data_IF_670771183328
#
_entry.id   IF_670771183328
#
_cell.length_a   1.000
_cell.length_b   1.000
_cell.length_c   1.000
_cell.angle_alpha   90.00
_cell.angle_beta   90.00
_cell.angle_gamma   90.00
#
_symmetry.space_group_name_H-M   'P 1'
#
loop_
_entity.id
_entity.type
_entity.pdbx_description
1 polymer ?
#
# COMPACT_ATOMS: atom_id res chain seq x y z
N UNK A 1 -5.11 9.05 28.22
CA UNK A 1 -4.86 8.77 27.12
C UNK A 1 -5.78 8.09 26.17
N UNK A 2 -6.77 7.34 26.41
CA UNK A 2 -7.81 6.86 25.90
C UNK A 2 -8.45 8.07 25.27
N UNK A 3 -9.45 9.11 25.84
CA UNK A 3 -9.75 10.40 25.09
C UNK A 3 -9.11 10.84 24.10
N UNK A 4 -8.01 11.38 24.18
CA UNK A 4 -7.37 11.81 22.63
C UNK A 4 -7.40 10.58 21.41
N UNK A 5 -7.15 9.47 21.92
CA UNK A 5 -7.05 8.84 20.67
C UNK A 5 -8.53 8.37 20.26
N UNK A 6 -9.46 8.55 20.89
CA UNK A 6 -10.64 8.61 20.03
C UNK A 6 -11.11 9.66 19.44
N UNK A 7 -10.35 10.89 19.95
CA UNK A 7 -10.62 12.24 19.24
C UNK A 7 -9.74 12.30 18.09
N UNK A 8 -8.67 11.75 17.87
CA UNK A 8 -7.85 11.37 16.90
C UNK A 8 -8.42 10.57 15.72
N UNK A 9 -8.57 9.58 16.27
CA UNK A 9 -9.58 8.52 15.42
C UNK A 9 -10.59 8.01 15.74
N UNK A 10 -11.79 8.89 15.08
CA UNK A 10 -12.94 8.55 15.39
C UNK A 10 -13.86 7.09 15.28
N UNK A 11 -15.05 6.76 15.92
CA UNK A 11 -15.81 5.75 15.64
C UNK A 11 -15.90 5.75 13.83
N UNK A 12 -16.13 4.77 13.28
CA UNK A 12 -16.47 4.57 11.85
C UNK A 12 -17.94 3.80 11.87
N UNK A 13 -19.04 3.75 10.87
CA UNK A 13 -19.52 3.00 10.81
C UNK A 13 -19.41 1.72 10.05
N UNK A 14 -20.48 0.42 9.72
CA UNK A 14 -19.99 -0.17 8.70
C UNK A 14 -20.81 0.13 7.41
N UNK A 15 -20.38 -0.09 6.37
CA UNK A 15 -19.95 0.28 4.85
C UNK A 15 -19.56 1.53 5.32
N UNK A 16 -19.27 2.17 5.69
CA UNK A 16 -18.19 3.33 5.08
C UNK A 16 -16.81 3.34 4.74
N UNK A 17 -16.61 3.82 3.79
CA UNK A 17 -14.85 4.21 2.78
C UNK A 17 -14.94 4.47 3.81
N UNK A 18 -12.95 3.66 3.24
CA UNK A 18 -12.17 4.06 4.15
C UNK A 18 -10.56 4.68 3.33
N UNK A 19 -9.75 4.61 3.71
CA UNK A 19 -8.67 5.12 2.89
C UNK A 19 -7.50 3.93 3.88
N UNK A 20 -6.67 3.15 3.37
CA UNK A 20 -5.91 2.24 3.98
C UNK A 20 -4.08 3.08 2.86
N UNK A 21 -4.00 3.00 4.13
CA UNK A 21 -2.21 3.26 3.72
C UNK A 21 -1.67 2.27 3.19
N UNK A 22 -1.06 2.41 1.59
CA UNK A 22 -0.35 1.07 1.32
C UNK A 22 1.20 1.40 1.58
N UNK A 23 2.28 0.45 2.48
CA UNK A 23 3.11 0.07 2.83
C UNK A 23 4.10 0.76 1.75
N UNK A 24 5.26 1.29 1.49
CA UNK A 24 6.53 1.56 0.36
C UNK A 24 6.70 0.15 -0.02
N UNK A 25 6.94 -1.28 0.49
CA UNK A 25 7.25 -2.56 0.11
C UNK A 25 6.23 -3.22 -0.83
N UNK A 26 4.66 -2.59 -0.54
CA UNK A 26 3.77 -3.38 -1.07
C UNK A 26 3.70 -2.13 -2.49
N UNK A 27 3.90 -1.04 -2.62
CA UNK A 27 3.33 -0.21 -3.19
C UNK A 27 4.11 -0.37 -4.59
N UNK A 28 3.56 -1.00 -5.51
CA UNK A 28 4.11 -0.71 -6.83
C UNK A 28 4.16 1.04 -7.49
N UNK A 29 4.81 0.96 -8.73
CA UNK A 29 5.32 2.18 -9.49
C UNK A 29 4.33 3.36 -9.96
N UNK A 30 3.27 2.33 -10.18
CA UNK A 30 1.82 3.02 -10.62
C UNK A 30 1.19 3.22 -9.47
N UNK A 31 1.13 2.68 -8.18
CA UNK A 31 0.26 2.18 -7.27
C UNK A 31 -0.11 3.52 -6.47
N UNK A 32 -1.26 3.66 -6.51
CA UNK A 32 -1.91 5.04 -5.28
C UNK A 32 -1.12 4.66 -3.72
N UNK A 33 -0.98 5.79 -3.37
CA UNK A 33 -0.54 5.63 -2.01
C UNK A 33 -1.52 5.35 -0.86
N UNK A 34 -2.76 5.17 -1.58
CA UNK A 34 -4.02 4.45 -0.35
C UNK A 34 -4.80 3.81 -1.67
N UNK A 35 -4.78 2.91 -0.66
CA UNK A 35 -6.10 2.07 -1.54
C UNK A 35 -7.66 2.45 -0.99
N UNK A 36 -8.55 2.56 -1.70
CA UNK A 36 -10.29 2.62 -0.57
C UNK A 36 -10.54 1.37 -0.60
N UNK A 37 -10.91 1.55 0.31
CA UNK A 37 -11.97 0.10 0.80
C UNK A 37 -13.15 0.25 1.61
N UNK A 38 -14.45 -0.46 1.70
CA UNK A 38 -15.07 -0.63 2.29
C UNK A 38 -14.46 -1.43 3.47
N UNK A 39 -14.73 -1.29 4.97
CA UNK A 39 -14.60 -2.17 6.13
C UNK A 39 -16.01 -2.51 6.17
N UNK A 40 -16.16 -3.73 5.93
CA UNK A 40 -17.57 -4.84 6.14
C UNK A 40 -17.24 -5.76 7.53
N UNK A 41 -18.09 -6.04 7.98
CA UNK A 41 -18.72 -7.06 8.91
C UNK A 41 -20.12 -6.91 9.74
N UNK A 42 -20.75 -8.36 8.77
CA UNK A 42 -20.95 -9.44 9.91
C UNK A 42 -20.55 -10.63 9.09
N UNK A 43 -20.50 -11.02 7.36
CA UNK A 43 -19.79 -12.10 6.74
C UNK A 43 -18.76 -12.23 5.82
N UNK A 44 -17.81 -11.21 6.05
CA UNK A 44 -16.82 -11.24 5.29
C UNK A 44 -15.96 -10.25 4.84
N UNK A 45 -14.56 -10.40 5.35
CA UNK A 45 -13.91 -8.96 5.08
C UNK A 45 -12.64 -9.01 4.16
N UNK A 46 -11.78 -8.11 4.08
CA UNK A 46 -10.48 -7.89 3.87
C UNK A 46 -9.21 -9.11 4.68
N UNK A 47 -8.82 -9.61 4.16
CA UNK A 47 -7.76 -10.75 4.74
C UNK A 47 -7.10 -10.64 6.55
N UNK A 48 -6.77 -8.99 6.61
CA UNK A 48 -6.93 -8.60 7.91
C UNK A 48 -7.75 -7.70 8.60
N UNK A 49 -7.77 -7.61 9.90
CA UNK A 49 -8.05 -6.47 10.96
C UNK A 49 -7.06 -5.09 11.00
N UNK A 50 -7.88 -3.82 10.45
CA UNK A 50 -7.38 -3.15 10.64
C UNK A 50 -7.51 -1.99 11.96
N UNK A 51 -6.75 -1.78 12.80
CA UNK A 51 -6.75 -0.73 13.95
C UNK A 51 -7.19 0.27 13.64
N UNK A 52 -8.15 1.26 14.36
CA UNK A 52 -8.83 3.02 13.65
C UNK A 52 -7.50 3.66 13.46
N UNK A 53 -6.40 3.45 13.76
CA UNK A 53 -5.22 4.40 13.51
C UNK A 53 -4.62 3.90 12.02
N UNK A 54 -4.93 2.85 11.68
CA UNK A 54 -4.31 2.30 10.42
C UNK A 54 -4.92 2.97 9.21
N UNK A 55 -6.34 3.69 9.05
CA UNK A 55 -6.93 3.69 7.80
C UNK A 55 -7.40 5.30 8.22
N UNK A 56 -7.86 5.83 7.20
CA UNK A 56 -9.04 7.10 7.49
C UNK A 56 -10.06 7.42 6.71
N UNK A 57 -10.91 7.88 7.24
CA UNK A 57 -12.24 7.95 6.78
C UNK A 57 -12.21 8.41 4.94
N UNK A 58 -13.21 8.32 4.35
CA UNK A 58 -13.25 9.02 2.82
C UNK A 58 -13.57 10.20 2.87
N UNK A 59 -13.80 11.14 2.83
CA UNK A 59 -14.87 12.28 2.73
C UNK A 59 -16.38 12.08 1.61
N UNK A 60 -16.09 10.97 0.87
CA UNK A 60 -17.20 10.89 -0.09
C UNK A 60 -17.06 9.19 -0.26
N UNK A 61 -18.31 8.56 -0.53
CA UNK A 61 -18.67 6.73 -0.72
C UNK A 61 -18.72 6.61 -2.13
N UNK A 62 -17.59 6.00 -2.88
CA UNK A 62 -17.89 5.60 -4.02
C UNK A 62 -18.34 4.24 -4.31
N UNK A 63 -18.26 3.16 -2.93
CA UNK A 63 -17.78 2.13 -2.85
C UNK A 63 -19.50 1.25 -2.48
N UNK A 64 -20.59 0.74 -2.98
CA UNK A 64 -21.98 0.59 -1.77
C UNK A 64 -20.85 -1.29 -1.71
N UNK A 65 -21.69 -1.42 0.08
CA UNK A 65 -21.40 -2.48 0.68
C UNK A 65 -22.26 -4.03 -0.58
N UNK A 66 -22.72 -3.54 -1.16
CA UNK A 66 -23.29 -4.68 -2.17
C UNK A 66 -22.69 -5.22 -3.25
N UNK A 67 -21.55 -3.81 -3.62
CA UNK A 67 -20.55 -4.43 -5.02
C UNK A 67 -19.08 -4.73 -4.29
N UNK A 68 -19.34 -5.20 -2.85
CA UNK A 68 -17.50 -5.82 -2.58
C UNK A 68 -17.80 -7.25 -2.52
N UNK A 69 -17.15 -8.12 -3.48
CA UNK A 69 -16.74 -9.20 -3.61
C UNK A 69 -16.92 -10.04 -2.52
N UNK A 70 -17.25 -11.39 -2.28
CA UNK A 70 -16.71 -12.05 -0.61
C UNK A 70 -15.65 -12.66 -0.64
N UNK A 71 -14.44 -12.50 -1.56
CA UNK A 71 -13.27 -12.52 -1.82
C UNK A 71 -12.13 -12.18 -1.14
N UNK A 72 -11.05 -13.27 -0.18
CA UNK A 72 -10.40 -12.29 0.78
C UNK A 72 -9.26 -11.94 -0.51
N UNK A 73 -8.92 -10.41 -0.38
CA UNK A 73 -7.80 -9.85 -0.72
C UNK A 73 -6.75 -9.32 -0.32
N UNK A 74 -5.23 -9.30 -0.44
CA UNK A 74 -4.53 -8.69 0.32
C UNK A 74 -4.67 -7.57 0.02
N UNK A 75 -3.65 -6.28 0.79
CA UNK A 75 -3.72 -4.96 0.19
C UNK A 75 -2.95 -4.54 -0.69
N UNK A 76 -1.65 -5.66 -1.02
CA UNK A 76 -1.07 -5.95 -2.48
C UNK A 76 -1.26 -6.25 -3.28
N UNK A 77 -2.52 -7.14 -3.21
CA UNK A 77 -3.36 -7.61 -4.79
C UNK A 77 -4.19 -6.17 -5.15
N UNK A 78 -4.90 -5.85 -3.74
CA UNK A 78 -5.84 -4.98 -4.29
C UNK A 78 -4.91 -3.07 -5.39
N UNK A 79 -4.06 -3.03 -3.97
CA UNK A 79 -3.01 -2.11 -5.05
C UNK A 79 -2.77 -2.03 -6.40
N UNK A 80 -1.97 -3.68 -6.81
CA UNK A 80 -1.76 -4.14 -8.08
C UNK A 80 -2.85 -4.15 -8.87
N UNK A 81 -4.36 -4.56 -8.30
CA UNK A 81 -5.58 -4.55 -9.44
C UNK A 81 -5.65 -2.60 -9.76
N UNK A 82 -5.66 -2.06 -9.16
CA UNK A 82 -6.07 -0.72 -8.61
C UNK A 82 -5.04 -0.20 -10.15
N UNK A 83 -3.70 -0.16 -9.70
CA UNK A 83 -3.04 0.04 -10.65
C UNK A 83 -2.41 -0.88 -11.96
N UNK A 84 -2.83 -2.13 -12.03
CA UNK A 84 -2.19 -2.30 -13.14
C UNK A 84 -0.73 -2.62 -12.76
N UNK A 85 -0.22 -2.39 -12.10
CA UNK A 85 1.16 -2.93 -11.55
C UNK A 85 1.40 -3.51 -10.50
N UNK A 86 2.52 -5.02 -11.26
CA UNK A 86 2.52 -6.51 -10.58
C UNK A 86 3.85 -6.00 -9.98
N UNK A 87 4.72 -4.78 -10.01
CA UNK A 87 6.34 -4.24 -9.84
C UNK A 87 5.83 -4.20 -8.36
N UNK A 88 6.26 -4.60 -6.71
CA UNK A 88 6.44 -4.18 -6.07
C UNK A 88 8.02 -3.42 -5.63
N UNK A 89 8.12 -2.56 -4.67
CA UNK A 89 9.42 -2.02 -4.04
C UNK A 89 10.52 -3.33 -4.23
N UNK A 90 11.68 -2.50 -5.22
CA UNK A 90 12.80 -3.83 -5.38
C UNK A 90 14.02 -2.35 -4.98
N UNK A 91 14.75 -2.52 -3.83
CA UNK A 91 15.37 -1.87 -3.11
C UNK A 91 16.95 -2.49 -3.50
N UNK A 92 17.94 -1.83 -3.82
CA UNK A 92 18.91 -2.44 -3.85
C UNK A 92 19.81 -2.00 -2.14
N UNK A 93 20.75 -2.75 -1.44
CA UNK A 93 21.52 -2.39 -0.36
C UNK A 93 22.95 -1.85 -0.67
N UNK A 94 23.29 -1.70 -2.04
CA UNK A 94 24.53 -1.18 -2.67
C UNK A 94 25.04 -0.15 -2.31
N UNK A 95 25.92 0.12 -1.44
CA UNK A 95 26.31 1.83 -1.36
C UNK A 95 26.81 2.68 -2.53
N UNK A 96 27.59 2.37 -3.38
CA UNK A 96 27.34 2.82 -4.77
C UNK A 96 27.62 1.97 -6.14
N UNK A 97 27.37 2.69 -7.01
CA UNK A 97 27.75 2.45 -8.47
C UNK A 97 26.75 0.23 -8.73
N UNK A 98 25.99 0.39 -8.94
CA UNK A 98 24.64 -0.74 -9.30
C UNK A 98 25.87 -1.43 -10.16
N UNK A 99 26.45 -2.08 -10.90
CA UNK A 99 27.06 -2.23 -11.79
C UNK A 99 26.86 -3.70 -11.73
N UNK A 100 26.96 -4.79 -11.20
CA UNK A 100 27.12 -6.00 -11.32
C UNK A 100 25.78 -6.64 -10.96
N UNK A 101 25.45 -7.57 -11.26
CA UNK A 101 24.59 -8.18 -10.51
C UNK A 101 24.39 -9.13 -8.98
N UNK A 102 25.33 -8.27 -8.48
CA UNK A 102 25.14 -8.01 -6.87
C UNK A 102 24.19 -7.49 -6.37
N UNK A 103 24.11 -6.05 -7.48
CA UNK A 103 23.16 -5.23 -7.42
C UNK A 103 21.14 -5.86 -7.27
N UNK A 104 20.52 -6.07 -6.61
CA UNK A 104 19.43 -6.51 -6.83
C UNK A 104 18.62 -6.05 -7.65
N UNK A 105 18.51 -4.63 -7.93
CA UNK A 105 18.00 -3.62 -8.85
C UNK A 105 18.43 -4.41 -10.55
N UNK A 106 19.65 -4.38 -10.54
CA UNK A 106 20.16 -5.11 -12.08
C UNK A 106 19.71 -6.47 -11.93
N UNK A 107 20.20 -7.09 -11.22
CA UNK A 107 19.57 -8.77 -11.49
C UNK A 107 17.89 -8.67 -11.40
N UNK A 108 17.04 -8.23 -11.11
CA UNK A 108 15.69 -7.77 -11.74
C UNK A 108 15.47 -7.42 -12.69
N UNK A 109 16.89 -6.76 -13.89
CA UNK A 109 16.18 -5.98 -14.97
C UNK A 109 15.97 -4.88 -14.52
N UNK A 110 15.80 -4.23 -13.58
CA UNK A 110 14.87 -2.77 -12.71
C UNK A 110 16.16 -1.85 -12.72
N UNK A 111 15.70 -0.45 -12.91
CA UNK A 111 16.70 0.35 -12.23
C UNK A 111 16.55 0.87 -11.15
N UNK A 112 17.97 1.39 -10.69
CA UNK A 112 17.67 1.92 -9.29
C UNK A 112 17.05 3.12 -9.65
N UNK A 113 15.57 3.67 -7.91
CA UNK A 113 15.13 4.38 -8.14
C UNK A 113 15.94 5.23 -6.90
N UNK A 114 15.64 6.79 -6.56
CA UNK A 114 15.67 7.25 -5.30
C UNK A 114 15.72 6.78 -3.97
N UNK A 115 14.66 5.53 -3.68
CA UNK A 115 14.74 4.99 -2.43
C UNK A 115 16.28 4.21 -2.73
N UNK A 116 16.82 3.93 -3.37
CA UNK A 116 17.97 2.99 -3.61
C UNK A 116 19.24 3.76 -3.20
N UNK A 117 19.17 5.10 -4.00
CA UNK A 117 20.11 5.58 -3.16
C UNK A 117 19.92 7.25 -3.60
N UNK A 118 19.85 7.99 -2.62
CA UNK A 118 18.67 9.21 -2.19
C UNK A 118 19.65 10.50 -2.73
N UNK A 119 20.95 10.41 -3.23
CA UNK A 119 21.86 11.01 -4.12
C UNK A 119 23.17 10.81 -4.44
N UNK A 120 23.88 9.63 -4.08
CA UNK A 120 24.94 8.92 -5.00
C UNK A 120 25.00 8.72 -6.01
N UNK A 121 25.91 8.92 -6.88
CA UNK A 121 26.74 8.81 -8.44
C UNK A 121 26.06 6.89 -8.46
N UNK A 122 24.92 6.34 -8.80
CA UNK A 122 25.02 5.01 -9.54
C UNK A 122 24.70 4.89 -11.30
N UNK A 123 25.36 4.58 -11.53
CA UNK A 123 25.79 3.81 -12.75
C UNK A 123 23.69 2.82 -13.27
N UNK A 124 23.17 2.16 -12.70
CA UNK A 124 22.37 2.08 -13.00
C UNK A 124 20.66 2.13 -12.71
N UNK A 125 21.19 4.06 -13.32
CA UNK A 125 19.84 5.00 -12.54
C UNK A 125 18.65 5.03 -13.67
#
# INVERSE_FOLDING_TARGET
MLQRSSKKFPSVDIGQNVLIRIPDVDRGRVAPRNVMAVLGTPSGVLDKLYARNKFQTAEHNFIEIDNVPSEQLTLRTAAAVDSQSKQGFVKCECKKNCENKRCNCLKKLVKCNSKCHSSSSCRNK
#
